data_IF_185665298859
#
_entry.id   IF_185665298859
#
_cell.length_a   1.000
_cell.length_b   1.000
_cell.length_c   1.000
_cell.angle_alpha   90.00
_cell.angle_beta   90.00
_cell.angle_gamma   90.00
#
_symmetry.space_group_name_H-M   'P 1'
#
loop_
_entity.id
_entity.type
_entity.pdbx_description
1 polymer ?
#
# COMPACT_ATOMS: atom_id res chain seq x y z
N UNK A 1 6.62 -2.00 -9.48
CA UNK A 1 6.88 -1.05 -9.01
C UNK A 1 8.28 -0.49 -9.38
N UNK A 2 8.24 1.01 -10.34
CA UNK A 2 9.93 1.13 -10.55
C UNK A 2 10.48 0.07 -11.13
N UNK A 3 10.24 -0.77 -12.09
CA UNK A 3 11.16 -2.23 -12.69
C UNK A 3 11.09 -3.16 -11.74
N UNK A 4 10.38 -3.23 -10.71
CA UNK A 4 10.89 -4.25 -9.25
C UNK A 4 9.72 -5.07 -9.25
N UNK A 5 9.68 -6.64 -9.24
CA UNK A 5 8.32 -7.24 -8.58
C UNK A 5 8.27 -7.31 -7.14
N UNK A 6 6.94 -6.67 -6.93
CA UNK A 6 6.70 -7.30 -5.56
C UNK A 6 5.83 -8.05 -5.23
N UNK A 7 6.02 -9.34 -4.47
CA UNK A 7 4.80 -10.24 -3.99
C UNK A 7 4.51 -10.34 -2.65
N UNK A 8 3.17 -9.86 -2.40
CA UNK A 8 2.10 -9.61 -1.82
C UNK A 8 1.22 -10.33 -1.16
N UNK A 9 0.60 -10.22 0.14
CA UNK A 9 -0.86 -10.82 -0.18
C UNK A 9 -1.99 -10.19 -0.47
N UNK A 10 -2.80 -10.41 -1.20
CA UNK A 10 -3.46 -9.95 -2.01
C UNK A 10 -4.76 -9.02 -0.96
N UNK A 11 -4.75 -9.95 0.37
CA UNK A 11 -6.29 -9.72 1.19
C UNK A 11 -6.24 -8.23 2.04
N UNK A 12 -4.59 -8.03 2.46
CA UNK A 12 -4.59 -6.25 2.66
C UNK A 12 -5.37 -5.32 1.56
N UNK A 13 -4.69 -5.60 0.54
CA UNK A 13 -5.10 -4.63 -0.41
C UNK A 13 -6.65 -4.54 -0.63
N UNK A 14 -6.77 -5.74 -0.86
CA UNK A 14 -8.61 -5.96 -1.31
C UNK A 14 -9.62 -5.06 -0.01
N UNK A 15 -9.30 -5.48 1.31
CA UNK A 15 -9.88 -5.33 2.78
C UNK A 15 -9.18 -3.65 2.93
N UNK A 16 -8.06 -2.89 2.60
CA UNK A 16 -7.94 -1.53 2.95
C UNK A 16 -8.07 -0.93 1.74
N UNK A 17 -8.63 -1.02 0.63
CA UNK A 17 -9.36 -0.18 -0.01
C UNK A 17 -10.33 -1.08 -0.95
N UNK A 18 -11.37 -0.98 -1.25
CA UNK A 18 -12.19 -1.16 -2.39
C UNK A 18 -11.74 -0.15 -3.47
N UNK A 19 -11.49 0.51 -3.59
CA UNK A 19 -11.18 1.62 -4.90
C UNK A 19 -9.64 0.65 -5.73
N UNK A 20 -9.12 0.67 -5.11
CA UNK A 20 -7.65 -0.15 -5.17
C UNK A 20 -8.12 -1.58 -5.84
N UNK A 21 -8.74 -2.66 -5.44
CA UNK A 21 -9.26 -3.42 -5.28
C UNK A 21 -10.17 -3.61 -6.53
N UNK A 22 -11.10 -2.72 -7.06
CA UNK A 22 -11.77 -2.64 -8.53
C UNK A 22 -11.30 -2.10 -9.69
N UNK A 23 -9.98 -0.89 -8.83
CA UNK A 23 -9.11 -0.59 -10.24
C UNK A 23 -8.13 -1.51 -10.39
N UNK A 24 -7.75 -2.99 -9.36
CA UNK A 24 -6.36 -3.70 -9.78
C UNK A 24 -6.74 -4.67 -9.88
N UNK A 25 -7.98 -5.48 -9.23
CA UNK A 25 -8.42 -6.67 -9.32
C UNK A 25 -9.80 -6.74 -10.01
N UNK A 26 -9.97 -7.59 -11.31
CA UNK A 26 -11.00 -6.79 -11.52
C UNK A 26 -11.71 -8.15 -11.53
N UNK A 27 -12.84 -7.94 -10.87
CA UNK A 27 -13.69 -9.67 -10.61
C UNK A 27 -13.70 -10.19 -12.55
N UNK A 28 -13.34 -11.14 -12.71
CA UNK A 28 -13.86 -11.81 -13.77
C UNK A 28 -12.80 -12.01 -15.12
N UNK A 29 -11.37 -12.02 -14.69
CA UNK A 29 -10.41 -12.28 -15.76
C UNK A 29 -10.16 -14.23 -15.47
N UNK A 30 -10.09 -14.81 -16.66
CA UNK A 30 -9.66 -16.10 -16.63
C UNK A 30 -8.43 -16.32 -15.69
N UNK A 31 -7.93 -17.41 -15.58
CA UNK A 31 -6.84 -17.88 -15.01
C UNK A 31 -5.02 -17.20 -15.49
N UNK A 32 -5.26 -16.50 -16.62
CA UNK A 32 -4.40 -15.57 -17.10
C UNK A 32 -3.99 -13.99 -16.49
N UNK A 33 -5.35 -13.82 -15.95
CA UNK A 33 -5.02 -12.44 -15.05
C UNK A 33 -4.60 -12.62 -13.74
N UNK A 34 -4.21 -13.49 -12.77
CA UNK A 34 -3.06 -13.27 -11.98
C UNK A 34 -1.64 -12.94 -12.44
N UNK A 35 -1.41 -11.77 -13.46
CA UNK A 35 -0.23 -11.32 -14.09
C UNK A 35 0.21 -10.09 -13.17
N UNK A 36 1.19 -9.72 -13.28
CA UNK A 36 1.88 -8.30 -11.98
C UNK A 36 1.04 -7.52 -12.67
N UNK A 37 0.62 -6.69 -11.62
CA UNK A 37 0.20 -5.30 -11.36
C UNK A 37 1.05 -4.05 -11.59
N UNK A 38 1.10 -3.36 -12.66
CA UNK A 38 1.92 -2.21 -13.16
C UNK A 38 1.39 -0.95 -12.17
N UNK A 39 2.19 -0.41 -11.31
CA UNK A 39 2.24 0.57 -10.84
C UNK A 39 3.04 1.81 -11.32
N UNK A 40 2.55 2.70 -12.20
CA UNK A 40 3.41 4.01 -12.83
C UNK A 40 3.72 4.59 -11.75
N UNK A 41 4.72 5.54 -11.44
CA UNK A 41 4.43 7.03 -11.41
C UNK A 41 5.12 6.55 -10.04
N UNK A 42 5.18 5.22 -8.78
CA UNK A 42 5.37 4.88 -7.48
C UNK A 42 6.97 4.65 -7.60
N UNK A 43 7.43 5.34 -6.53
CA UNK A 43 8.70 5.01 -6.44
C UNK A 43 9.02 3.90 -5.80
N UNK A 44 10.13 2.90 -5.56
CA UNK A 44 10.31 1.42 -5.16
C UNK A 44 10.28 1.94 -3.30
N UNK A 45 10.71 2.67 -2.70
CA UNK A 45 11.17 3.42 -2.07
C UNK A 45 9.35 3.67 -1.21
N UNK A 46 8.78 4.88 -2.08
CA UNK A 46 7.35 5.12 -1.28
C UNK A 46 6.73 3.34 -1.10
N UNK A 47 6.78 2.28 -1.80
CA UNK A 47 5.77 0.95 -2.11
C UNK A 47 6.37 0.63 -0.49
N UNK A 48 7.44 0.67 -0.52
CA UNK A 48 8.06 -0.63 0.74
C UNK A 48 7.98 0.35 1.90
N UNK A 49 7.82 1.42 2.00
CA UNK A 49 7.14 2.53 3.24
C UNK A 49 5.64 2.27 3.72
N UNK A 50 4.93 2.12 2.53
CA UNK A 50 3.04 1.82 2.68
C UNK A 50 3.08 0.24 2.94
N UNK A 51 3.99 -0.83 2.27
CA UNK A 51 3.73 -1.94 3.14
C UNK A 51 4.40 -2.19 4.34
N UNK A 52 5.01 -2.03 4.70
CA UNK A 52 5.35 -1.91 6.36
C UNK A 52 4.64 -1.42 7.20
N UNK A 53 3.24 -0.80 6.64
CA UNK A 53 2.23 -0.05 7.39
C UNK A 53 0.70 -1.17 6.67
N UNK A 54 0.82 -1.75 5.47
CA UNK A 54 0.10 -3.20 5.61
C UNK A 54 0.81 -4.26 6.09
N UNK A 55 1.62 -4.20 6.23
CA UNK A 55 2.37 -5.52 7.35
C UNK A 55 3.54 -5.24 8.25
N UNK A 56 3.20 -4.72 9.30
CA UNK A 56 3.67 -4.83 10.42
C UNK A 56 4.76 -6.02 10.66
N UNK A 57 5.52 -6.00 10.41
CA UNK A 57 6.73 -7.21 10.84
C UNK A 57 6.46 -7.95 12.18
N UNK A 58 6.79 -6.70 13.14
CA UNK A 58 6.42 -6.69 14.45
C UNK A 58 5.08 -7.16 15.01
N UNK A 59 4.31 -7.93 15.69
CA UNK A 59 3.18 -8.53 16.07
C UNK A 59 2.89 -7.04 17.26
N UNK A 60 4.11 -6.20 17.93
CA UNK A 60 3.69 -6.12 19.01
C UNK A 60 4.72 -4.52 19.12
N UNK A 61 5.30 -4.26 17.97
CA UNK A 61 5.95 -2.83 17.68
C UNK A 61 5.03 -1.29 17.28
N UNK A 62 5.13 -0.55 17.57
CA UNK A 62 4.44 0.67 17.73
C UNK A 62 5.73 0.70 15.99
N UNK A 63 4.30 1.22 14.99
CA UNK A 63 5.47 1.33 13.59
C UNK A 63 6.55 2.33 14.03
N UNK A 64 7.64 1.87 13.55
CA UNK A 64 8.77 3.12 13.76
C UNK A 64 9.38 3.27 12.14
N UNK A 65 8.47 4.36 11.46
CA UNK A 65 8.57 5.21 10.58
C UNK A 65 9.37 6.51 10.70
N UNK A 66 10.29 6.90 9.76
CA UNK A 66 10.89 8.40 9.81
C UNK A 66 9.65 9.10 9.37
N UNK A 67 9.64 10.03 9.56
CA UNK A 67 9.12 11.49 9.02
C UNK A 67 8.38 11.38 6.87
N UNK A 68 9.48 10.95 6.23
CA UNK A 68 9.54 10.79 5.19
C UNK A 68 9.13 9.75 4.82
N UNK A 69 9.10 8.66 5.64
CA UNK A 69 8.37 7.33 5.15
C UNK A 69 6.58 7.47 5.65
N UNK A 70 6.42 8.32 6.67
CA UNK A 70 5.15 8.50 6.60
C UNK A 70 4.29 9.17 5.37
N UNK A 71 5.70 10.47 4.89
CA UNK A 71 4.99 11.45 3.77
C UNK A 71 4.74 10.45 2.71
N UNK A 72 5.28 9.70 2.73
CA UNK A 72 5.20 8.53 1.44
C UNK A 72 4.30 7.34 1.27
N UNK A 73 3.79 7.16 2.67
CA UNK A 73 2.59 6.52 3.25
C UNK A 73 0.89 7.28 3.15
N UNK A 74 1.35 8.11 3.61
CA UNK A 74 -0.03 9.42 2.82
C UNK A 74 -0.30 9.36 1.77
N UNK A 75 0.78 10.23 1.06
CA UNK A 75 1.13 9.74 -0.70
C UNK A 75 0.11 8.50 -1.34
N UNK A 76 0.39 7.35 -0.95
CA UNK A 76 0.06 6.62 -1.64
C UNK A 76 -1.28 6.05 -0.36
N UNK A 77 -1.11 5.86 0.67
CA UNK A 77 -2.84 5.70 0.88
C UNK A 77 -3.89 6.45 0.46
N UNK A 78 -3.85 8.17 0.17
CA UNK A 78 -4.38 8.56 -0.15
C UNK A 78 -4.70 8.58 -1.95
N UNK A 79 -3.93 8.14 -2.80
CA UNK A 79 -4.31 8.05 -4.11
C UNK A 79 -4.88 6.38 -4.26
N UNK A 80 -4.98 5.62 -3.41
CA UNK A 80 -5.32 4.39 -2.87
C UNK A 80 -6.57 4.61 -2.09
N UNK A 81 -6.92 5.61 -2.04
CA UNK A 81 -8.09 5.49 -0.70
C UNK A 81 -8.22 4.16 0.40
N UNK A 82 -6.68 4.19 0.99
CA UNK A 82 -6.96 3.63 2.44
C UNK A 82 -6.87 4.66 3.57
N UNK A 83 -8.50 4.71 3.83
CA UNK A 83 -8.64 5.80 4.50
C UNK A 83 -7.95 5.31 5.87
N UNK A 84 -7.98 4.09 6.45
CA UNK A 84 -7.48 4.01 7.61
C UNK A 84 -5.95 4.13 7.52
N UNK A 85 -5.25 3.69 6.44
CA UNK A 85 -3.86 4.30 6.63
C UNK A 85 -3.61 5.56 6.33
N UNK A 86 -4.50 6.19 5.80
CA UNK A 86 -4.34 7.63 5.75
C UNK A 86 -4.54 8.76 7.05
N UNK A 87 -5.75 8.02 7.65
CA UNK A 87 -5.89 8.68 9.16
C UNK A 87 -4.50 8.30 9.97
N UNK A 88 -3.77 7.21 10.18
CA UNK A 88 -2.87 6.74 10.61
C UNK A 88 -1.48 7.74 10.37
N UNK A 89 -0.90 7.68 8.92
CA UNK A 89 -0.21 8.77 8.77
C UNK A 89 -0.55 10.24 8.50
N UNK A 90 -1.43 11.11 8.97
CA UNK A 90 -1.69 12.38 9.22
C UNK A 90 -1.80 12.09 10.93
N UNK A 91 -2.35 11.20 11.84
CA UNK A 91 -2.27 11.55 12.76
C UNK A 91 -0.33 11.31 13.82
N UNK A 92 0.12 10.48 13.04
CA UNK A 92 1.36 10.41 12.68
C UNK A 92 2.54 11.76 12.17
N UNK A 93 1.98 12.35 11.52
CA UNK A 93 2.76 13.50 10.86
C UNK A 93 2.58 14.84 11.70
N UNK A 94 1.75 14.65 12.85
CA UNK A 94 0.86 16.30 13.36
C UNK A 94 1.19 15.88 14.71
N UNK A 95 1.91 14.84 15.33
CA UNK A 95 2.41 14.55 16.50
C UNK A 95 4.07 15.10 16.56
#
# INVERSE_FOLDING_TARGET
>A
VENCLFRVPKYHFSNGSEFFSKKYFPMGGSEESEGPIALADITKTDFKNFLKTLYPLQISATLSLTRAEWISVLKLSTLWKFDKVRMLAISQLND
#
